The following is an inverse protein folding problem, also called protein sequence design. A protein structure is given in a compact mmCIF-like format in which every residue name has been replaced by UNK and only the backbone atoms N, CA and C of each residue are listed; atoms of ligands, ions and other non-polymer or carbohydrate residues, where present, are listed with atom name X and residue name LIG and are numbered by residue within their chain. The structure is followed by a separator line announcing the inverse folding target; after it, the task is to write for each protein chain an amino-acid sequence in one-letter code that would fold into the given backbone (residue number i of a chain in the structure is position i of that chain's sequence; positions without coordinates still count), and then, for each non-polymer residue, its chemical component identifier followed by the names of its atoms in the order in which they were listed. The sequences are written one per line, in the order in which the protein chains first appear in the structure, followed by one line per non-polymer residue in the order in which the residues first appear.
data_IF_867751035875
#
_entry.id   IF_867751035875
#
_cell.length_a   1.000
_cell.length_b   1.000
_cell.length_c   1.000
_cell.angle_alpha   90.00
_cell.angle_beta   90.00
_cell.angle_gamma   90.00
#
_symmetry.space_group_name_H-M   'P 1'
#
loop_
_entity.id
_entity.type
_entity.pdbx_description
1 polymer ?
#
# COMPACT_ATOMS: atom_id res chain seq x y z
N UNK A 1 16.13 -25.24 64.16
CA UNK A 1 16.18 -26.75 64.82
C UNK A 1 15.49 -27.10 65.56
N UNK A 2 14.50 -28.48 65.50
CA UNK A 2 14.93 -29.80 64.21
C UNK A 2 14.24 -30.50 64.91
N UNK A 3 12.90 -31.05 63.83
CA UNK A 3 12.51 -32.38 63.42
C UNK A 3 11.37 -32.93 64.65
N UNK A 4 10.79 -33.96 64.43
CA UNK A 4 10.04 -34.28 63.41
C UNK A 4 8.97 -35.37 63.94
N UNK A 5 8.33 -36.04 62.34
CA UNK A 5 7.13 -37.39 62.55
C UNK A 5 6.44 -38.08 63.42
N UNK A 6 5.42 -38.80 63.58
CA UNK A 6 4.57 -39.18 62.65
C UNK A 6 3.43 -40.37 62.94
N UNK A 7 2.36 -40.80 62.01
CA UNK A 7 1.45 -42.00 61.99
C UNK A 7 -0.18 -41.44 62.05
N UNK A 8 -1.18 -42.30 62.13
CA UNK A 8 -1.61 -43.20 60.71
C UNK A 8 -2.79 -43.36 60.66
N UNK A 9 -3.81 -43.54 59.56
CA UNK A 9 -4.86 -44.28 58.53
C UNK A 9 -6.08 -44.23 59.50
N UNK A 10 -7.56 -44.96 59.18
CA UNK A 10 -7.95 -44.74 57.90
C UNK A 10 -9.53 -45.01 58.05
N UNK A 11 -10.63 -44.78 57.89
CA UNK A 11 -11.77 -45.46 56.80
C UNK A 11 -12.71 -44.60 55.54
N UNK A 12 -13.54 -45.66 55.15
CA UNK A 12 -14.04 -45.30 53.76
C UNK A 12 -15.47 -45.25 54.10
N UNK A 13 -16.34 -44.68 53.45
CA UNK A 13 -17.76 -45.33 53.37
C UNK A 13 -18.37 -44.36 52.25
N UNK A 14 -18.88 -45.44 51.13
CA UNK A 14 -19.74 -45.06 49.53
C UNK A 14 -21.17 -45.26 49.91
N UNK A 15 -21.11 -43.68 49.29
CA UNK A 15 -22.98 -43.47 48.82
C UNK A 15 -23.39 -43.10 47.51
N UNK A 16 -24.16 -43.61 46.73
CA UNK A 16 -24.80 -43.46 45.56
C UNK A 16 -25.44 -42.88 45.35
N UNK A 17 -25.45 -41.96 44.28
CA UNK A 17 -26.52 -40.93 43.84
C UNK A 17 -26.84 -40.81 42.56
N UNK A 18 -28.31 -40.90 42.18
CA UNK A 18 -29.24 -40.99 41.19
C UNK A 18 -28.21 -40.46 39.31
N UNK A 19 -28.35 -40.72 38.72
CA UNK A 19 -27.92 -39.69 37.59
C UNK A 19 -29.25 -39.42 36.70
N UNK A 20 -30.06 -38.15 36.62
CA UNK A 20 -30.73 -37.51 35.72
C UNK A 20 -29.88 -36.92 34.26
N UNK A 21 -29.55 -37.70 33.13
CA UNK A 21 -29.41 -37.29 31.69
C UNK A 21 -30.27 -36.37 31.61
N UNK A 22 -29.67 -35.18 31.43
CA UNK A 22 -29.95 -33.96 30.85
C UNK A 22 -29.61 -34.29 29.64
N UNK A 23 -30.09 -34.29 28.47
CA UNK A 23 -29.87 -34.36 26.87
C UNK A 23 -30.04 -32.96 26.21
N UNK A 24 -28.64 -32.16 26.41
CA UNK A 24 -28.72 -30.59 25.42
C UNK A 24 -27.97 -31.00 24.37
N UNK A 25 -29.31 -31.25 23.34
CA UNK A 25 -29.19 -31.57 22.17
C UNK A 25 -28.59 -29.62 21.89
N UNK A 26 -27.27 -29.82 22.20
CA UNK A 26 -26.22 -28.80 21.16
C UNK A 26 -26.90 -28.28 20.00
N UNK A 27 -27.53 -27.38 19.90
CA UNK A 27 -27.59 -26.79 18.34
C UNK A 27 -26.67 -25.95 17.85
N UNK A 28 -26.06 -27.15 16.88
CA UNK A 28 -24.94 -26.95 15.65
C UNK A 28 -25.50 -25.32 15.08
N UNK A 29 -25.29 -24.66 15.43
CA UNK A 29 -25.37 -23.61 14.63
C UNK A 29 -23.63 -23.30 14.02
N UNK A 30 -23.17 -24.00 13.40
CA UNK A 30 -21.97 -24.03 12.74
C UNK A 30 -22.30 -22.41 11.88
N UNK A 31 -22.13 -21.05 12.52
CA UNK A 31 -22.10 -20.12 11.20
C UNK A 31 -20.78 -19.73 10.39
N UNK A 32 -19.92 -20.10 9.15
CA UNK A 32 -19.01 -19.65 8.70
C UNK A 32 -19.42 -18.05 9.03
N UNK A 33 -19.07 -17.35 9.66
CA UNK A 33 -18.88 -15.85 9.74
C UNK A 33 -17.63 -15.37 8.93
N UNK A 34 -17.82 -15.39 7.78
CA UNK A 34 -16.64 -15.02 6.60
C UNK A 34 -16.60 -13.45 6.36
N UNK A 35 -16.96 -12.84 6.90
CA UNK A 35 -16.83 -11.09 6.91
C UNK A 35 -15.73 -11.13 7.66
N UNK A 36 -14.95 -10.34 7.17
CA UNK A 36 -13.32 -10.06 7.18
C UNK A 36 -13.65 -8.48 7.45
N UNK A 37 -12.67 -7.48 8.43
CA UNK A 37 -12.80 -5.82 8.24
C UNK A 37 -11.19 -6.00 8.37
N UNK A 38 -10.54 -4.91 7.50
CA UNK A 38 -9.08 -5.19 7.69
C UNK A 38 -8.69 -3.24 7.80
N UNK A 39 -8.28 -2.67 9.08
CA UNK A 39 -8.17 -1.15 8.99
C UNK A 39 -6.72 -0.21 8.50
N UNK A 40 -7.17 0.76 8.42
CA UNK A 40 -5.67 1.30 8.48
C UNK A 40 -5.97 2.62 9.55
N UNK A 41 -5.89 3.65 9.06
CA UNK A 41 -6.02 4.95 9.80
C UNK A 41 -7.01 5.41 9.77
N UNK A 42 -7.80 5.21 8.04
CA UNK A 42 -8.93 6.59 7.60
C UNK A 42 -9.86 5.49 7.00
N UNK A 43 -9.67 3.57 6.88
CA UNK A 43 -10.06 3.33 6.07
C UNK A 43 -10.22 1.87 6.25
N UNK A 44 -11.62 1.30 6.06
CA UNK A 44 -11.33 -0.21 6.17
C UNK A 44 -12.07 -1.14 5.44
N UNK A 45 -10.92 -1.84 4.59
CA UNK A 45 -11.24 -2.98 3.71
C UNK A 45 -12.25 -3.93 4.30
N UNK A 46 -13.13 -4.29 3.45
CA UNK A 46 -14.62 -4.92 3.87
C UNK A 46 -14.29 -6.37 3.03
N UNK A 47 -14.47 -7.13 3.33
CA UNK A 47 -14.56 -8.90 2.55
C UNK A 47 -15.96 -9.51 3.29
N UNK A 48 -16.77 -10.57 2.85
CA UNK A 48 -17.87 -10.46 2.68
C UNK A 48 -18.40 -11.49 2.07
N UNK A 49 -18.45 -13.17 1.96
CA UNK A 49 -19.01 -14.47 1.75
C UNK A 49 -20.18 -15.21 2.04
N UNK A 50 -21.44 -14.66 2.44
CA UNK A 50 -22.90 -15.51 3.11
C UNK A 50 -23.19 -15.89 2.05
N UNK A 51 -23.37 -17.05 2.14
CA UNK A 51 -24.59 -18.11 1.72
C UNK A 51 -26.21 -17.04 0.80
N UNK A 52 -25.96 -17.33 -0.22
CA UNK A 52 -27.18 -16.23 -0.95
C UNK A 52 -26.71 -15.13 -1.55
N UNK A 53 -25.34 -14.83 -1.43
CA UNK A 53 -24.50 -14.18 -1.84
C UNK A 53 -24.08 -14.38 -3.63
N UNK A 54 -23.88 -13.10 -4.52
CA UNK A 54 -24.58 -12.98 -6.04
C UNK A 54 -24.17 -11.89 -6.39
N UNK A 55 -23.45 -11.32 -7.70
CA UNK A 55 -23.79 -10.13 -8.71
C UNK A 55 -25.36 -9.97 -8.62
N UNK A 56 -25.75 -10.36 -8.30
CA UNK A 56 -27.48 -10.44 -8.75
C UNK A 56 -28.19 -9.70 -7.14
N UNK A 57 -27.57 -9.99 -6.07
CA UNK A 57 -27.76 -9.34 -4.90
C UNK A 57 -26.69 -8.47 -3.87
N UNK A 58 -27.64 -7.34 -3.73
CA UNK A 58 -26.65 -6.29 -3.13
C UNK A 58 -26.16 -6.98 -1.85
N UNK A 59 -25.13 -6.15 -1.28
CA UNK A 59 -24.47 -6.58 -0.11
C UNK A 59 -24.20 -4.79 0.61
N UNK A 60 -25.30 -4.48 1.48
CA UNK A 60 -25.67 -3.43 2.23
C UNK A 60 -24.76 -3.14 3.02
N UNK A 61 -23.63 -2.10 3.05
CA UNK A 61 -22.85 -1.47 4.10
C UNK A 61 -23.21 -0.70 5.32
N UNK A 62 -23.45 -0.60 5.93
CA UNK A 62 -23.78 0.77 7.60
C UNK A 62 -22.81 0.48 8.52
N UNK A 63 -22.30 1.42 8.91
CA UNK A 63 -21.27 1.39 9.94
C UNK A 63 -21.35 2.73 10.97
N UNK A 64 -20.92 2.84 12.24
CA UNK A 64 -21.22 3.76 13.05
C UNK A 64 -19.97 3.92 14.16
N UNK A 65 -19.66 4.86 14.85
CA UNK A 65 -18.58 5.22 16.16
C UNK A 65 -18.84 4.30 16.75
N UNK A 66 -18.16 3.25 17.49
CA UNK A 66 -19.04 2.29 18.64
C UNK A 66 -19.37 3.04 19.88
N UNK A 67 -20.92 2.95 20.02
CA UNK A 67 -21.66 3.07 20.75
C UNK A 67 -22.71 4.24 20.33
N UNK A 68 -22.37 4.62 19.19
CA UNK A 68 -22.90 6.04 18.74
C UNK A 68 -24.71 5.13 18.05
N UNK A 69 -25.81 6.29 18.31
CA UNK A 69 -26.81 5.16 17.85
C UNK A 69 -27.43 5.27 16.28
N UNK A 70 -26.75 6.65 15.88
CA UNK A 70 -27.16 6.87 14.27
C UNK A 70 -25.98 5.80 13.38
N UNK A 71 -26.43 5.17 12.57
CA UNK A 71 -26.00 4.52 11.55
C UNK A 71 -25.52 5.91 10.50
N UNK A 72 -24.52 5.26 9.40
CA UNK A 72 -24.20 6.17 8.37
C UNK A 72 -24.17 4.85 7.22
N UNK A 73 -24.13 5.15 5.90
CA UNK A 73 -24.45 4.19 4.80
C UNK A 73 -23.37 4.56 4.23
N UNK A 74 -22.88 3.17 4.19
CA UNK A 74 -21.54 3.10 3.20
C UNK A 74 -22.03 2.21 1.58
N UNK A 75 -21.02 2.57 0.62
CA UNK A 75 -21.01 1.90 -0.37
C UNK A 75 -21.91 0.25 -0.42
N UNK A 76 -22.45 0.01 -1.07
CA UNK A 76 -22.74 -1.43 -1.49
C UNK A 76 -20.96 -1.53 -2.01
N UNK A 77 -21.01 -3.09 -1.70
CA UNK A 77 -19.95 -4.18 -1.93
C UNK A 77 -19.94 -4.90 -3.13
N UNK A 78 -18.80 -4.69 -3.74
CA UNK A 78 -18.72 -5.14 -5.15
C UNK A 78 -18.82 -6.71 -5.01
N UNK A 79 -19.68 -7.79 -5.45
CA UNK A 79 -19.19 -9.18 -5.61
C UNK A 79 -18.40 -9.21 -7.51
N UNK A 80 -17.06 -10.20 -6.75
CA UNK A 80 -16.40 -10.76 -7.59
C UNK A 80 -16.13 -12.17 -7.24
N UNK A 81 -17.23 -12.98 -8.67
CA UNK A 81 -17.32 -14.28 -9.27
C UNK A 81 -15.92 -14.94 -9.70
N UNK A 82 -14.70 -14.44 -10.12
CA UNK A 82 -14.20 -14.73 -11.29
C UNK A 82 -13.25 -16.00 -11.14
N UNK A 83 -13.25 -16.29 -9.54
CA UNK A 83 -12.42 -17.62 -9.32
C UNK A 83 -10.82 -17.19 -9.24
N UNK A 84 -10.49 -15.79 -9.84
CA UNK A 84 -8.95 -15.39 -10.28
C UNK A 84 -7.92 -15.76 -9.38
N UNK A 85 -6.85 -16.38 -9.31
CA UNK A 85 -5.99 -16.94 -8.71
C UNK A 85 -6.46 -17.46 -7.04
N UNK A 86 -7.57 -19.04 -7.51
CA UNK A 86 -8.52 -19.32 -6.43
C UNK A 86 -9.04 -19.10 -5.40
N UNK A 87 -8.95 -17.72 -5.68
CA UNK A 87 -9.95 -17.05 -4.92
C UNK A 87 -11.14 -17.63 -4.93
N UNK A 88 -12.14 -17.85 -3.78
CA UNK A 88 -13.67 -17.74 -3.66
C UNK A 88 -14.26 -16.63 -4.31
N UNK A 89 -15.50 -16.76 -4.64
CA UNK A 89 -16.18 -15.26 -5.27
C UNK A 89 -17.22 -15.36 -3.61
N UNK A 90 -16.60 -13.97 -3.81
CA UNK A 90 -16.99 -13.24 -2.10
C UNK A 90 -17.06 -11.48 -2.88
N UNK A 91 -17.85 -11.12 -1.64
CA UNK A 91 -18.22 -9.31 -2.05
C UNK A 91 -16.47 -9.01 -1.27
N UNK A 92 -16.68 -7.56 -1.78
CA UNK A 92 -15.36 -6.67 -1.41
C UNK A 92 -15.47 -5.02 -1.77
N UNK A 93 -14.97 -4.40 -0.61
CA UNK A 93 -15.38 -2.67 -0.11
C UNK A 93 -14.85 -2.40 0.40
N UNK A 94 -14.58 -1.19 0.53
CA UNK A 94 -14.09 0.16 1.81
C UNK A 94 -14.56 0.76 2.31
N UNK A 95 -14.61 1.39 3.11
CA UNK A 95 -15.12 2.30 4.56
C UNK A 95 -13.98 2.77 4.22
N UNK A 96 -14.58 4.85 3.85
CA UNK A 96 -13.32 5.73 3.77
C UNK A 96 -13.92 6.60 4.59
N UNK A 97 -12.78 7.87 4.43
CA UNK A 97 -13.07 8.75 5.46
C UNK A 97 -13.51 9.01 7.44
N UNK A 98 -13.08 7.49 8.09
CA UNK A 98 -13.02 7.53 9.33
C UNK A 98 -12.13 7.64 10.10
N UNK A 99 -12.11 8.32 11.31
CA UNK A 99 -11.29 8.60 12.33
C UNK A 99 -10.38 7.63 12.98
N UNK A 100 -9.02 8.14 13.00
CA UNK A 100 -7.80 7.26 13.43
C UNK A 100 -8.41 6.84 14.90
N UNK A 101 -7.78 6.09 15.36
CA UNK A 101 -7.65 5.20 16.42
C UNK A 101 -9.15 4.86 17.01
N UNK A 102 -10.06 4.89 16.05
CA UNK A 102 -11.56 4.91 16.42
C UNK A 102 -11.86 3.17 16.54
N UNK A 103 -13.23 2.99 17.46
CA UNK A 103 -13.60 2.00 17.31
C UNK A 103 -14.76 2.09 16.54
N UNK A 104 -15.40 1.22 15.69
CA UNK A 104 -16.62 1.55 14.26
C UNK A 104 -17.38 -0.03 14.66
N UNK A 105 -18.35 -0.11 14.43
CA UNK A 105 -19.31 -1.01 14.20
C UNK A 105 -20.15 -1.18 13.08
N UNK A 106 -19.23 -2.08 12.16
CA UNK A 106 -20.10 -2.06 11.08
C UNK A 106 -21.07 -3.46 10.73
N UNK A 107 -21.48 -2.89 9.94
CA UNK A 107 -23.08 -4.15 9.66
C UNK A 107 -23.15 -3.89 8.32
N UNK A 108 -22.75 -5.71 7.77
CA UNK A 108 -23.39 -6.17 6.27
C UNK A 108 -25.15 -6.60 6.26
N UNK A 109 -25.07 -6.36 5.27
CA UNK A 109 -26.95 -7.10 5.20
C UNK A 109 -26.92 -7.29 3.63
N UNK A 110 -27.41 -8.56 2.84
CA UNK A 110 -27.68 -8.95 1.42
C UNK A 110 -29.24 -8.23 1.52
N UNK A 111 -29.70 -7.30 0.45
CA UNK A 111 -30.73 -6.89 0.29
C UNK A 111 -31.74 -8.25 0.03
N UNK A 112 -32.89 -8.30 0.47
CA UNK A 112 -34.16 -8.73 0.03
C UNK A 112 -34.07 -10.36 0.94
N UNK A 113 -33.24 -10.13 1.98
CA UNK A 113 -32.54 -11.16 2.35
C UNK A 113 -33.03 -11.12 4.01
N UNK A 114 -32.70 -12.28 5.16
CA UNK A 114 -32.72 -11.97 6.71
C UNK A 114 -31.28 -12.24 7.52
N UNK A 115 -29.87 -12.12 6.10
CA UNK A 115 -28.48 -12.75 6.05
C UNK A 115 -28.11 -11.46 6.36
N UNK A 116 -27.28 -11.08 7.45
CA UNK A 116 -26.52 -9.82 7.82
C UNK A 116 -25.76 -10.30 9.60
N UNK A 117 -24.57 -9.28 9.07
CA UNK A 117 -23.76 -9.38 10.30
C UNK A 117 -22.96 -8.40 10.87
N UNK A 118 -22.26 -8.43 11.99
CA UNK A 118 -22.05 -7.22 12.18
C UNK A 118 -20.85 -7.37 13.21
N UNK A 119 -19.78 -6.64 12.82
CA UNK A 119 -18.28 -6.96 13.69
C UNK A 119 -18.07 -5.23 13.91
N UNK A 120 -17.26 -5.28 15.18
CA UNK A 120 -16.45 -4.32 15.64
C UNK A 120 -14.96 -4.58 14.78
N UNK A 121 -14.07 -3.12 14.13
CA UNK A 121 -13.34 -2.51 13.90
C UNK A 121 -12.95 -1.47 14.86
N UNK A 122 -11.30 -1.76 14.74
CA UNK A 122 -10.79 -0.18 15.63
C UNK A 122 -9.64 0.23 14.14
N UNK A 123 -10.09 1.57 13.64
CA UNK A 123 -9.03 2.07 12.95
C UNK A 123 -7.45 2.09 13.80
N UNK A 124 -6.49 2.40 13.20
CA UNK A 124 -5.09 2.39 13.47
C UNK A 124 -4.76 3.42 14.23
N UNK A 125 -4.05 3.70 15.52
CA UNK A 125 -3.93 4.83 16.07
C UNK A 125 -2.67 5.64 15.35
N UNK A 126 -2.80 6.77 15.80
CA UNK A 126 -1.37 8.26 14.83
C UNK A 126 0.05 7.61 15.98
N UNK A 127 -0.44 7.63 17.40
CA UNK A 127 -0.05 7.25 18.50
C UNK A 127 0.90 6.00 18.32
N UNK A 128 2.48 6.21 18.00
CA UNK A 128 3.13 4.89 18.30
C UNK A 128 4.09 5.05 19.53
N UNK A 129 3.72 4.30 20.58
CA UNK A 129 3.91 4.26 21.22
C UNK A 129 5.63 3.75 22.04
N UNK A 130 6.67 4.44 22.42
CA UNK A 130 8.24 4.17 22.13
C UNK A 130 8.49 3.46 23.38
N UNK A 131 9.36 2.16 23.61
CA UNK A 131 9.88 1.74 24.94
C UNK A 131 11.29 1.62 24.73
N UNK A 132 11.44 1.86 23.55
CA UNK A 132 13.32 1.73 23.14
C UNK A 132 13.62 2.94 22.40
N UNK A 133 15.16 3.07 22.67
CA UNK A 133 15.54 3.87 21.51
C UNK A 133 17.05 3.70 21.37
N UNK A 134 17.21 3.22 20.06
CA UNK A 134 18.58 3.22 19.07
C UNK A 134 19.16 4.33 18.85
N UNK A 135 19.74 5.28 19.61
CA UNK A 135 20.59 6.57 18.51
C UNK A 135 21.66 5.97 18.38
N UNK A 136 21.99 6.48 16.90
CA UNK A 136 22.85 6.47 16.04
C UNK A 136 23.91 7.95 16.34
N UNK A 137 25.02 7.66 15.82
CA UNK A 137 26.05 8.92 16.09
C UNK A 137 25.30 10.12 15.46
N UNK A 138 25.68 11.19 15.79
CA UNK A 138 25.18 11.95 14.49
C UNK A 138 25.83 12.42 13.30
N UNK A 139 26.90 11.59 13.21
CA UNK A 139 27.57 11.62 11.93
C UNK A 139 28.06 10.09 11.74
N UNK A 140 27.61 9.44 10.05
CA UNK A 140 28.39 8.08 10.51
C UNK A 140 28.75 8.34 8.88
N UNK A 141 30.09 7.47 8.57
CA UNK A 141 30.12 6.34 7.39
C UNK A 141 29.73 5.57 6.84
N UNK A 142 29.15 4.63 7.49
CA UNK A 142 29.08 3.35 7.93
C UNK A 142 27.56 3.02 7.56
N UNK A 143 26.92 1.84 7.11
CA UNK A 143 25.67 1.59 7.34
C UNK A 143 25.52 1.34 8.53
N UNK A 144 24.31 1.04 9.23
CA UNK A 144 22.99 0.54 10.05
C UNK A 144 22.75 -0.83 9.56
N UNK A 145 22.96 -1.89 10.17
CA UNK A 145 21.93 -3.11 9.88
C UNK A 145 21.53 -3.71 11.17
N UNK A 146 20.09 -3.74 11.15
CA UNK A 146 19.37 -4.35 12.33
C UNK A 146 18.59 -5.44 12.55
N UNK A 147 18.32 -6.40 13.31
CA UNK A 147 17.31 -6.92 13.58
C UNK A 147 16.73 -6.80 15.11
N UNK A 148 15.27 -6.03 14.69
CA UNK A 148 15.12 -5.23 16.33
C UNK A 148 13.16 -5.74 16.00
N UNK A 149 12.66 -6.14 17.35
CA UNK A 149 11.30 -6.77 17.47
C UNK A 149 11.17 -5.53 18.73
N UNK A 150 9.84 -4.48 18.51
CA UNK A 150 9.12 -4.19 19.55
C UNK A 150 7.83 -4.95 19.66
N UNK A 151 6.55 -3.91 20.50
CA UNK A 151 5.31 -4.41 20.37
C UNK A 151 4.30 -3.67 19.92
N UNK A 152 3.05 -3.68 20.11
CA UNK A 152 2.17 -2.66 19.53
C UNK A 152 1.83 -1.84 20.26
N UNK A 153 2.49 -1.99 22.07
CA UNK A 153 2.68 -1.16 23.02
C UNK A 153 3.90 -0.14 23.76
N UNK A 154 4.82 -0.91 22.27
CA UNK A 154 6.40 -0.04 22.75
C UNK A 154 7.55 -0.63 21.37
N UNK A 155 7.34 0.44 20.74
CA UNK A 155 7.98 0.35 19.76
C UNK A 155 9.84 0.60 19.68
N UNK A 156 10.37 0.12 19.17
CA UNK A 156 11.72 0.48 19.24
C UNK A 156 12.41 1.43 18.07
N UNK A 157 12.77 2.95 18.18
CA UNK A 157 12.73 3.69 17.78
C UNK A 157 14.73 3.61 17.50
N UNK A 158 14.85 4.10 16.09
CA UNK A 158 15.86 4.44 15.87
C UNK A 158 15.97 5.99 14.97
N UNK A 159 16.92 6.43 15.64
CA UNK A 159 16.80 7.94 15.32
C UNK A 159 18.82 8.95 16.06
N UNK A 160 18.68 9.96 15.64
CA UNK A 160 19.71 10.22 16.18
C UNK A 160 20.25 10.78 17.50
N UNK A 161 21.55 11.30 18.05
CA UNK A 161 21.47 11.63 19.34
C UNK A 161 20.10 12.76 19.80
N UNK A 162 20.06 12.26 21.41
CA UNK A 162 18.72 13.42 22.08
C UNK A 162 17.55 13.00 21.09
N UNK A 163 16.94 12.29 20.28
CA UNK A 163 16.21 12.18 19.31
C UNK A 163 15.99 13.35 18.03
N UNK A 164 17.45 14.27 18.16
CA UNK A 164 17.38 14.87 16.93
C UNK A 164 18.32 14.23 15.82
N UNK A 165 18.42 14.60 14.64
CA UNK A 165 19.18 14.53 13.19
C UNK A 165 20.26 13.89 13.52
N UNK A 166 20.30 12.62 12.96
CA UNK A 166 22.13 11.85 12.21
C UNK A 166 21.71 11.92 10.73
N UNK A 167 23.14 11.75 10.52
CA UNK A 167 23.40 11.63 8.76
C UNK A 167 24.28 10.31 8.93
N UNK A 168 24.30 9.53 7.57
CA UNK A 168 24.46 8.60 7.19
C UNK A 168 24.88 9.03 5.66
N UNK A 169 26.32 9.65 5.44
CA UNK A 169 27.17 9.49 4.54
C UNK A 169 27.73 8.27 3.64
N UNK A 170 27.32 7.57 2.83
CA UNK A 170 28.11 6.62 2.81
C UNK A 170 28.81 6.15 1.43
N UNK A 171 29.08 7.64 1.18
CA UNK A 171 30.15 7.98 -0.69
C UNK A 171 30.32 6.46 -1.57
N UNK A 172 29.28 6.11 -1.89
CA UNK A 172 28.49 5.31 -2.83
C UNK A 172 29.93 4.12 -2.01
N UNK A 173 30.26 3.80 -0.67
CA UNK A 173 30.54 2.61 -0.13
C UNK A 173 29.66 1.40 -0.38
N UNK A 174 28.86 1.48 0.27
CA UNK A 174 27.82 0.74 0.71
C UNK A 174 26.52 0.54 0.25
N UNK A 175 25.96 -0.84 -0.24
CA UNK A 175 25.02 -0.96 -0.92
C UNK A 175 23.46 0.00 -0.05
N UNK A 176 23.10 -0.22 1.19
CA UNK A 176 22.44 0.34 1.93
C UNK A 176 22.28 1.34 2.94
N UNK A 177 22.04 2.23 3.29
CA UNK A 177 21.84 3.00 4.57
C UNK A 177 21.66 2.40 5.66
N UNK A 178 20.23 2.27 5.67
CA UNK A 178 19.41 1.43 7.08
C UNK A 178 18.81 -0.05 6.47
N UNK A 179 19.29 -1.00 7.55
CA UNK A 179 18.88 -2.06 6.85
C UNK A 179 18.15 -3.03 7.69
N UNK A 180 16.96 -3.33 7.72
CA UNK A 180 15.76 -4.14 8.98
C UNK A 180 15.58 -5.16 8.64
N UNK A 181 16.32 -6.45 9.26
CA UNK A 181 15.89 -8.00 8.59
C UNK A 181 15.05 -8.54 10.12
N UNK A 182 14.43 -9.16 9.74
CA UNK A 182 13.40 -9.69 10.48
C UNK A 182 12.83 -9.07 11.47
N UNK A 183 12.49 -7.42 11.34
CA UNK A 183 11.83 -6.71 12.38
C UNK A 183 10.99 -6.08 12.22
N UNK A 184 10.48 -6.06 13.58
CA UNK A 184 8.50 -5.49 14.04
C UNK A 184 8.62 -4.55 14.63
N UNK A 185 7.98 -3.65 15.08
CA UNK A 185 7.07 -2.43 15.62
C UNK A 185 8.64 -1.90 15.73
N UNK A 186 9.11 -0.93 14.98
CA UNK A 186 10.10 -0.58 14.65
C UNK A 186 10.11 1.08 13.72
N UNK A 187 10.93 1.80 14.21
CA UNK A 187 10.05 3.65 13.78
C UNK A 187 11.66 3.91 13.52
N UNK A 188 11.72 4.09 12.19
CA UNK A 188 12.79 4.58 11.39
C UNK A 188 12.89 6.55 11.30
N UNK A 189 13.16 6.87 12.29
CA UNK A 189 12.86 8.79 12.21
C UNK A 189 14.06 9.45 12.54
N UNK A 190 13.74 10.61 11.13
CA UNK A 190 14.74 11.87 11.48
C UNK A 190 16.58 11.71 10.44
N UNK A 191 16.30 10.55 9.94
CA UNK A 191 17.43 10.47 9.54
C UNK A 191 17.56 11.37 8.09
N UNK A 192 19.24 11.54 7.95
CA UNK A 192 19.55 12.41 6.50
C UNK A 192 19.94 11.07 5.96
N UNK A 193 20.23 10.09 4.93
CA UNK A 193 20.78 8.78 4.24
C UNK A 193 21.52 9.29 3.22
N UNK A 194 22.16 9.59 2.61
CA UNK A 194 22.78 9.38 1.48
C UNK A 194 24.22 8.68 0.70
N UNK A 195 24.12 8.29 -0.52
CA UNK A 195 25.24 8.14 -1.15
C UNK A 195 25.18 6.54 -1.07
N UNK A 196 23.70 5.86 -1.24
CA UNK A 196 23.76 4.44 -0.82
C UNK A 196 24.15 3.92 -2.56
N UNK A 197 24.95 3.07 -2.45
CA UNK A 197 24.92 2.05 -4.16
C UNK A 197 23.38 1.61 -4.81
N UNK A 198 22.47 1.36 -3.70
CA UNK A 198 21.29 0.85 -3.90
C UNK A 198 20.07 1.47 -3.52
N UNK A 199 19.76 1.35 -1.87
CA UNK A 199 18.80 1.42 -1.84
C UNK A 199 19.09 2.62 0.19
N UNK A 200 18.50 3.43 0.41
CA UNK A 200 18.41 4.25 1.32
C UNK A 200 18.10 3.72 2.80
N UNK A 201 16.57 2.71 2.54
CA UNK A 201 16.04 2.48 3.98
C UNK A 201 16.08 0.83 2.83
N UNK A 202 16.25 -0.23 3.37
CA UNK A 202 16.11 -1.67 3.13
C UNK A 202 15.53 -2.24 4.16
N UNK A 203 13.88 -2.72 4.02
CA UNK A 203 13.38 -3.67 4.69
C UNK A 203 13.45 -4.96 4.24
N UNK A 204 14.52 -6.09 4.93
CA UNK A 204 14.57 -7.03 4.48
C UNK A 204 15.46 -7.12 3.46
N UNK A 205 16.07 -8.54 3.33
CA UNK A 205 17.42 -9.22 2.15
C UNK A 205 16.73 -9.78 1.50
N UNK A 206 15.63 -10.58 1.87
CA UNK A 206 15.46 -11.85 0.89
C UNK A 206 13.58 -11.77 0.71
N UNK A 207 13.22 -12.83 0.42
CA UNK A 207 11.64 -13.03 -0.01
C UNK A 207 10.92 -13.21 1.20
N UNK A 208 11.75 -14.10 2.22
CA UNK A 208 11.16 -15.03 3.46
C UNK A 208 11.41 -14.14 5.11
N UNK A 209 11.92 -12.98 4.40
CA UNK A 209 12.50 -12.32 5.79
C UNK A 209 10.80 -11.96 6.36
N UNK A 210 10.60 -11.71 7.66
CA UNK A 210 9.10 -11.44 8.22
C UNK A 210 9.22 -9.79 8.71
N UNK A 211 9.03 -8.73 7.87
CA UNK A 211 8.91 -7.33 8.22
C UNK A 211 7.58 -6.97 8.13
N UNK A 212 7.52 -6.24 9.91
CA UNK A 212 5.80 -6.21 9.43
C UNK A 212 6.02 -5.02 10.93
N UNK A 213 4.74 -3.73 10.80
CA UNK A 213 4.40 -2.41 11.74
C UNK A 213 5.53 -2.06 11.95
N UNK A 214 6.41 -1.28 10.42
CA UNK A 214 7.62 -0.26 10.69
C UNK A 214 6.67 0.93 9.97
N UNK A 215 7.64 1.99 10.87
CA UNK A 215 7.02 3.14 10.50
C UNK A 215 8.02 3.72 10.17
N UNK A 216 8.59 4.53 8.80
CA UNK A 216 9.60 5.27 8.20
C UNK A 216 9.25 6.41 8.13
N UNK A 217 9.68 7.32 8.68
CA UNK A 217 9.57 8.96 9.02
C UNK A 217 10.20 10.22 9.33
N UNK A 218 9.94 10.90 8.77
CA UNK A 218 10.56 12.44 8.89
C UNK A 218 12.14 11.77 7.87
N UNK A 219 12.11 10.76 7.33
CA UNK A 219 13.40 10.92 7.33
C UNK A 219 14.19 11.44 5.47
N UNK A 220 15.27 12.33 5.29
CA UNK A 220 15.60 12.74 3.95
C UNK A 220 16.84 11.81 3.21
N UNK A 221 16.19 11.19 2.05
CA UNK A 221 17.07 10.32 1.59
C UNK A 221 17.31 10.66 0.16
N UNK A 222 18.63 11.22 -0.20
CA UNK A 222 19.03 11.17 -1.47
C UNK A 222 20.48 10.65 -1.91
N UNK A 223 21.03 10.51 -3.16
CA UNK A 223 21.46 9.81 -3.67
C UNK A 223 22.24 8.62 -3.70
N UNK A 224 21.08 7.69 -3.71
CA UNK A 224 20.85 6.10 -4.23
C UNK A 224 21.54 5.63 -5.40
N UNK A 225 21.44 4.89 -5.86
CA UNK A 225 21.23 4.27 -7.17
C UNK A 225 23.33 4.24 -8.01
N UNK A 226 23.24 3.32 -8.41
CA UNK A 226 24.29 2.97 -9.29
C UNK A 226 23.73 2.56 -10.96
N UNK A 227 24.59 3.47 -11.95
CA UNK A 227 24.33 2.69 -13.05
C UNK A 227 24.81 1.66 -13.60
N UNK A 228 23.89 1.25 -14.33
CA UNK A 228 24.17 -0.11 -14.90
C UNK A 228 24.84 -0.08 -16.47
N UNK A 229 25.77 -0.82 -17.09
CA UNK A 229 26.01 -0.62 -18.31
C UNK A 229 25.74 -0.06 -19.69
N UNK A 230 24.01 0.70 -19.26
CA UNK A 230 23.69 1.18 -20.28
C UNK A 230 24.16 2.92 -20.00
N UNK A 231 24.30 3.09 -18.96
CA UNK A 231 24.86 4.58 -18.36
C UNK A 231 23.60 5.02 -17.73
N UNK A 232 22.53 4.34 -17.39
CA UNK A 232 21.29 4.76 -16.62
C UNK A 232 21.36 3.90 -15.63
N UNK A 233 20.40 4.18 -14.52
CA UNK A 233 20.00 3.71 -13.32
C UNK A 233 19.83 2.49 -13.41
N UNK A 234 20.53 1.62 -12.50
CA UNK A 234 20.20 0.15 -12.35
C UNK A 234 18.60 -0.28 -11.95
N UNK A 235 17.59 -0.70 -12.44
CA UNK A 235 16.37 -0.70 -12.21
C UNK A 235 15.85 -0.98 -10.88
N UNK A 236 15.14 -0.55 -10.07
CA UNK A 236 14.56 -0.56 -8.58
C UNK A 236 16.07 -0.21 -7.10
N UNK A 237 17.02 0.72 -8.07
CA UNK A 237 17.59 1.29 -6.81
C UNK A 237 16.34 2.46 -6.10
N UNK A 238 16.09 2.23 -4.74
CA UNK A 238 15.37 2.87 -4.50
C UNK A 238 15.70 3.45 -3.01
N UNK A 239 14.76 4.92 -2.87
CA UNK A 239 14.88 5.53 -1.65
C UNK A 239 14.86 4.35 -0.53
N UNK A 240 13.43 3.80 -0.66
CA UNK A 240 12.95 2.79 0.39
C UNK A 240 12.37 1.82 -0.52
N UNK A 241 13.06 0.27 -0.31
CA UNK A 241 13.16 -0.49 -0.83
C UNK A 241 12.60 -1.51 -0.17
N UNK A 242 11.88 -3.10 -0.17
CA UNK A 242 11.84 -3.94 0.21
C UNK A 242 11.57 -5.37 -0.76
N UNK A 243 12.31 -6.38 -0.78
CA UNK A 243 11.40 -7.61 -1.49
C UNK A 243 10.95 -8.96 -0.82
N UNK A 244 10.82 -8.36 0.72
CA UNK A 244 9.75 -9.52 1.67
C UNK A 244 8.86 -9.85 0.90
N UNK A 245 8.44 -11.45 0.59
CA UNK A 245 6.55 -11.40 0.71
C UNK A 245 6.05 -11.31 1.53
N UNK A 246 6.24 -11.14 2.74
CA UNK A 246 5.69 -10.77 4.60
C UNK A 246 5.65 -9.33 4.71
N UNK A 247 6.16 -8.69 3.34
CA UNK A 247 5.89 -6.91 3.96
C UNK A 247 4.41 -6.49 4.49
N UNK A 248 3.94 -6.23 4.94
CA UNK A 248 2.69 -5.52 6.07
C UNK A 248 2.77 -4.99 7.08
N UNK A 249 1.53 -4.00 6.98
CA UNK A 249 1.77 -2.57 8.01
C UNK A 249 2.64 -2.02 7.89
N UNK A 250 3.34 -1.77 6.78
CA UNK A 250 4.25 -0.39 6.49
C UNK A 250 4.15 1.20 6.39
N UNK A 251 4.42 2.06 7.60
CA UNK A 251 3.82 3.36 7.03
C UNK A 251 5.20 3.68 6.60
N UNK A 252 5.12 4.38 5.38
CA UNK A 252 5.89 5.67 5.34
C UNK A 252 5.67 6.54 4.94
N UNK A 253 6.26 8.16 5.84
CA UNK A 253 5.44 9.01 6.19
C UNK A 253 6.22 10.12 6.33
N UNK A 254 5.70 11.33 5.59
CA UNK A 254 6.81 12.40 6.18
C UNK A 254 8.39 12.13 5.59
N UNK A 255 8.60 11.61 4.69
CA UNK A 255 9.60 11.32 4.01
C UNK A 255 10.12 12.41 2.89
N UNK A 256 11.12 12.75 2.58
CA UNK A 256 11.72 13.78 1.73
C UNK A 256 12.59 12.54 0.66
N UNK A 257 12.21 12.09 -0.01
CA UNK A 257 13.13 11.04 -0.96
C UNK A 257 13.59 11.82 -2.37
N UNK A 258 14.67 12.14 -2.46
CA UNK A 258 14.88 13.22 -3.39
C UNK A 258 16.67 12.71 -4.19
N UNK A 259 16.62 12.98 -5.58
CA UNK A 259 17.94 12.92 -6.30
C UNK A 259 18.40 12.17 -6.43
N UNK A 260 18.16 10.73 -6.48
CA UNK A 260 19.22 9.56 -6.95
C UNK A 260 19.91 10.21 -7.54
N UNK A 261 21.12 9.60 -7.14
CA UNK A 261 22.71 9.54 -7.90
C UNK A 261 22.35 9.07 -9.70
N UNK A 262 21.33 8.88 -9.87
CA UNK A 262 21.23 8.22 -11.36
C UNK A 262 20.05 8.55 -12.19
N UNK A 263 19.69 8.57 -13.37
CA UNK A 263 18.47 8.54 -13.85
C UNK A 263 17.79 7.11 -14.63
N UNK A 264 16.47 6.93 -15.12
CA UNK A 264 15.91 6.39 -16.00
C UNK A 264 15.86 6.82 -17.06
N UNK A 265 16.10 6.08 -18.09
CA UNK A 265 15.36 6.95 -19.59
C UNK A 265 14.34 7.27 -19.95
N UNK A 266 14.25 8.29 -20.22
CA UNK A 266 13.18 8.56 -21.45
C UNK A 266 12.17 7.37 -22.27
N UNK A 267 10.79 7.56 -22.36
CA UNK A 267 9.99 7.11 -24.01
C UNK A 267 10.66 7.37 -24.92
N UNK A 268 11.53 8.23 -25.58
CA UNK A 268 12.43 8.75 -26.57
C UNK A 268 13.65 7.48 -26.61
N UNK A 269 14.40 7.45 -25.45
CA UNK A 269 15.57 6.45 -25.18
C UNK A 269 15.82 5.14 -25.12
N UNK A 270 16.79 4.44 -25.64
CA UNK A 270 17.07 2.81 -25.16
C UNK A 270 17.26 3.01 -23.94
N UNK A 271 16.97 1.90 -23.18
CA UNK A 271 17.78 1.38 -22.20
C UNK A 271 17.73 -0.12 -22.26
N UNK A 272 18.82 -1.01 -22.10
CA UNK A 272 19.17 -2.58 -22.42
C UNK A 272 17.80 -3.06 -23.37
N UNK A 273 18.21 -2.39 -24.56
CA UNK A 273 17.32 -2.33 -26.14
C UNK A 273 15.51 -2.15 -26.07
N UNK A 274 15.55 -1.61 -24.79
CA UNK A 274 13.87 -1.23 -25.07
C UNK A 274 13.98 0.56 -24.60
N UNK A 275 12.45 0.96 -25.04
CA UNK A 275 12.19 2.15 -24.82
C UNK A 275 11.31 2.66 -23.61
N UNK A 276 10.94 1.57 -22.88
CA UNK A 276 10.28 1.49 -21.63
C UNK A 276 11.14 1.67 -20.47
N UNK A 277 10.77 3.02 -19.65
CA UNK A 277 11.53 3.82 -18.45
C UNK A 277 12.32 2.66 -17.58
N UNK A 278 13.51 2.68 -17.90
CA UNK A 278 13.97 1.44 -15.89
C UNK A 278 15.24 2.39 -15.85
N UNK A 279 14.80 2.36 -13.99
CA UNK A 279 15.89 3.04 -13.46
C UNK A 279 15.51 3.64 -11.78
N UNK A 280 16.13 4.19 -10.90
CA UNK A 280 15.58 4.21 -10.05
C UNK A 280 14.42 4.36 -9.77
N UNK A 281 13.52 4.22 -8.49
CA UNK A 281 12.30 4.55 -8.35
C UNK A 281 12.14 5.16 -6.66
N UNK A 282 11.54 6.02 -6.08
CA UNK A 282 11.40 6.72 -4.62
C UNK A 282 11.23 5.21 -3.63
N UNK A 283 9.95 4.58 -4.04
CA UNK A 283 9.56 3.46 -3.09
C UNK A 283 9.41 1.91 -3.93
N UNK A 284 10.15 1.22 -3.83
CA UNK A 284 9.96 0.07 -4.28
C UNK A 284 9.43 -1.19 -3.27
N UNK A 285 8.07 -1.39 -3.24
CA UNK A 285 7.75 -3.03 -2.63
C UNK A 285 7.69 -4.05 -3.50
N UNK A 286 8.13 -4.89 -4.15
CA UNK A 286 8.51 -5.71 -4.89
C UNK A 286 7.16 -6.99 -4.65
N UNK A 287 7.09 -7.24 -3.51
CA UNK A 287 6.22 -8.68 -3.14
C UNK A 287 5.44 -8.60 -1.74
N UNK A 288 5.24 -6.98 -1.77
CA UNK A 288 4.31 -6.68 -0.02
C UNK A 288 3.08 -7.21 0.15
N UNK A 289 2.72 -8.37 1.13
CA UNK A 289 1.50 -8.90 1.48
C UNK A 289 0.11 -7.56 1.81
N UNK A 290 0.70 -6.36 1.75
CA UNK A 290 -0.46 -5.13 1.53
C UNK A 290 -0.47 -4.98 3.18
N UNK A 291 -1.65 -4.24 3.40
CA UNK A 291 -2.30 -3.47 4.27
C UNK A 291 -0.78 -2.24 5.00
N UNK A 292 -1.03 -1.54 3.84
CA UNK A 292 0.72 -0.67 4.18
C UNK A 292 -0.10 0.90 3.60
N UNK A 293 0.53 1.78 4.61
CA UNK A 293 0.34 3.46 4.85
C UNK A 293 1.38 3.87 3.88
N UNK A 294 0.99 4.65 2.50
CA UNK A 294 2.36 5.70 2.12
C UNK A 294 1.20 6.87 1.79
N UNK A 295 1.87 7.89 2.85
CA UNK A 295 1.39 9.30 2.91
C UNK A 295 2.43 10.50 3.12
N UNK A 296 2.03 11.35 2.64
CA UNK A 296 2.70 12.75 2.87
C UNK A 296 4.36 12.51 2.31
N UNK A 297 4.76 11.99 1.57
CA UNK A 297 5.78 12.17 1.32
C UNK A 297 6.30 13.07 -0.21
N UNK A 298 7.66 13.61 0.21
CA UNK A 298 7.93 14.16 -1.00
C UNK A 298 8.83 13.23 -1.86
N UNK A 299 8.22 12.64 -3.04
CA UNK A 299 8.96 11.86 -4.05
C UNK A 299 9.38 12.92 -5.49
N UNK A 300 10.56 13.36 -5.31
CA UNK A 300 10.99 14.17 -6.08
C UNK A 300 12.58 14.35 -6.82
N UNK A 301 12.76 14.16 -8.46
CA UNK A 301 13.70 13.90 -8.61
C UNK A 301 13.71 15.28 -9.35
N UNK A 302 14.62 15.54 -10.46
CA UNK A 302 15.42 16.93 -11.05
C UNK A 302 15.05 16.43 -12.41
N UNK A 303 15.09 17.18 -13.49
CA UNK A 303 15.75 17.67 -14.37
C UNK A 303 16.73 16.81 -15.35
N UNK A 304 17.54 16.05 -14.50
CA UNK A 304 18.66 15.41 -14.64
C UNK A 304 18.63 13.98 -14.02
N UNK A 305 17.97 14.28 -12.98
CA UNK A 305 17.54 12.43 -12.10
C UNK A 305 16.12 12.22 -12.06
N UNK A 306 16.11 11.53 -13.39
CA UNK A 306 14.38 11.19 -13.05
C UNK A 306 14.16 9.49 -12.77
N UNK A 307 13.02 9.83 -11.73
CA UNK A 307 12.67 7.70 -11.52
C UNK A 307 12.04 7.32 -12.78
N UNK A 308 11.84 6.21 -13.03
CA UNK A 308 11.02 5.66 -13.76
C UNK A 308 9.64 5.85 -13.53
N UNK A 309 9.86 5.22 -12.11
CA UNK A 309 8.11 5.30 -11.24
C UNK A 309 8.78 5.77 -9.78
N UNK A 310 7.62 6.82 -9.45
CA UNK A 310 7.89 7.08 -7.98
C UNK A 310 7.50 6.59 -6.93
N UNK A 311 6.42 5.45 -7.05
CA UNK A 311 6.45 4.23 -6.21
C UNK A 311 5.62 3.11 -7.30
N UNK A 312 6.85 1.81 -6.84
CA UNK A 312 6.07 0.59 -7.82
C UNK A 312 6.38 -0.66 -7.24
N UNK A 313 6.23 -1.74 -8.05
CA UNK A 313 6.98 -3.15 -7.84
C UNK A 313 6.70 -3.81 -9.70
N UNK A 314 6.94 -4.93 -9.52
CA UNK A 314 7.10 -5.70 -11.08
C UNK A 314 5.81 -6.58 -11.22
N UNK A 315 5.01 -6.84 -10.42
CA UNK A 315 3.77 -7.68 -10.36
C UNK A 315 2.75 -7.64 -11.03
N UNK A 316 2.55 -6.71 -11.98
CA UNK A 316 1.98 -5.55 -12.97
C UNK A 316 0.48 -6.78 -13.02
N UNK A 317 0.99 -8.11 -13.71
CA UNK A 317 -0.06 -8.98 -14.12
C UNK A 317 -0.40 -10.31 -13.62
N UNK A 318 -0.54 -10.09 -12.06
CA UNK A 318 -0.74 -10.65 -11.19
C UNK A 318 -1.96 -10.28 -9.92
N UNK A 319 -2.01 -11.66 -9.33
CA UNK A 319 -2.84 -11.62 -8.03
C UNK A 319 -2.04 -10.56 -6.61
N UNK A 320 -1.34 -10.20 -6.66
CA UNK A 320 -0.49 -9.49 -5.84
C UNK A 320 0.13 -8.38 -6.56
N UNK A 321 0.54 -7.53 -6.00
CA UNK A 321 1.15 -6.06 -6.98
C UNK A 321 1.34 -5.19 -5.63
N UNK A 322 1.77 -3.57 -6.36
CA UNK A 322 1.88 -2.77 -5.69
C UNK A 322 0.33 -1.85 -5.02
N UNK A 323 0.28 -1.90 -3.81
CA UNK A 323 1.30 -1.48 -3.04
C UNK A 323 0.47 -2.75 -1.87
N UNK A 324 0.31 -3.67 -2.28
CA UNK A 324 -0.23 -4.80 -1.62
C UNK A 324 -1.74 -4.81 -1.12
N UNK A 325 -2.85 -5.76 -1.10
CA UNK A 325 -3.90 -5.06 -0.95
C UNK A 325 -4.44 -4.72 0.96
N UNK A 326 -5.35 -4.22 0.84
CA UNK A 326 -5.87 -3.22 1.82
C UNK A 326 -5.00 -1.75 2.42
N UNK A 327 -4.21 -1.35 1.09
CA UNK A 327 -3.46 -0.31 1.64
C UNK A 327 -4.22 1.13 1.28
N UNK A 328 -3.41 2.22 2.11
CA UNK A 328 -3.90 3.43 1.53
C UNK A 328 -2.30 4.55 0.86
N UNK A 329 -2.67 5.11 -0.20
CA UNK A 329 -1.40 5.65 -0.72
C UNK A 329 -1.68 7.23 -1.28
N UNK A 330 -1.69 8.03 0.01
CA UNK A 330 -2.47 9.12 -0.12
C UNK A 330 -1.59 10.48 0.15
N UNK A 331 -1.94 11.59 -0.39
CA UNK A 331 -1.48 12.87 0.35
C UNK A 331 -0.10 12.79 0.05
N UNK A 332 0.67 12.29 -1.08
CA UNK A 332 1.58 12.07 -1.27
C UNK A 332 2.50 13.14 -2.77
N UNK A 333 3.34 14.17 -2.35
CA UNK A 333 3.91 14.88 -3.90
C UNK A 333 4.75 13.89 -4.65
N UNK A 334 4.17 14.06 -5.99
CA UNK A 334 5.67 13.14 -6.88
C UNK A 334 5.84 14.13 -8.16
N UNK A 335 6.55 13.92 -8.29
CA UNK A 335 7.83 14.75 -9.47
C UNK A 335 8.42 14.02 -10.25
N UNK A 336 9.42 14.17 -11.97
CA UNK A 336 9.96 14.05 -12.49
C UNK A 336 9.81 12.29 -12.27
N UNK A 337 8.95 11.95 -12.92
CA UNK A 337 8.90 10.08 -13.48
C UNK A 337 8.59 10.46 -14.78
N UNK A 338 9.48 9.16 -15.88
CA UNK A 338 9.29 8.84 -17.15
C UNK A 338 7.83 8.30 -17.56
N UNK A 339 7.58 7.38 -16.38
CA UNK A 339 6.50 6.64 -16.89
C UNK A 339 5.30 6.85 -15.37
N UNK A 340 5.37 5.29 -14.44
CA UNK A 340 3.93 5.98 -13.63
C UNK A 340 4.69 6.59 -12.43
N UNK A 341 3.45 7.93 -11.88
CA UNK A 341 3.80 8.28 -10.63
C UNK A 341 3.68 7.75 -9.72
N UNK A 342 2.35 6.70 -9.77
CA UNK A 342 1.81 5.67 -8.48
C UNK A 342 1.71 4.34 -9.45
N UNK A 343 2.77 3.49 -9.42
CA UNK A 343 2.29 2.03 -9.87
C UNK A 343 1.25 1.05 -9.00
N UNK A 344 0.03 1.88 -9.04
CA UNK A 344 -0.64 0.48 -8.61
C UNK A 344 -1.39 -0.60 -8.87
N UNK A 345 -0.51 -1.44 -9.42
CA UNK A 345 -1.21 -2.52 -10.65
C UNK A 345 -1.13 -4.10 -9.81
N UNK A 346 -1.53 -4.93 -10.44
CA UNK A 346 -1.60 -6.56 -9.31
C UNK A 346 -2.91 -6.45 -9.44
N UNK A 347 -2.72 -6.66 -7.98
CA UNK A 347 -3.84 -7.14 -7.31
C UNK A 347 -4.95 -6.31 -6.79
N UNK A 348 -4.68 -5.25 -6.53
CA UNK A 348 -5.39 -3.92 -6.46
C UNK A 348 -6.65 -4.03 -5.46
N UNK A 349 -6.72 -5.15 -4.48
CA UNK A 349 -7.68 -5.26 -3.46
C UNK A 349 -7.86 -4.11 -2.60
N UNK A 350 -9.06 -3.49 -2.51
CA UNK A 350 -9.18 -2.58 -1.36
C UNK A 350 -8.21 -1.57 -1.04
N UNK A 351 -7.58 -1.53 -2.33
CA UNK A 351 -6.21 -0.01 -2.38
C UNK A 351 -7.27 0.96 -2.80
N UNK A 352 -6.47 2.17 -2.27
CA UNK A 352 -6.89 3.47 -2.30
C UNK A 352 -5.79 4.51 -2.12
N UNK A 353 -6.09 5.05 -3.50
CA UNK A 353 -5.39 5.99 -3.91
C UNK A 353 -5.86 7.88 -3.97
N UNK A 354 -5.63 8.24 -2.36
CA UNK A 354 -6.39 9.86 -2.22
C UNK A 354 -5.45 11.00 -2.46
N UNK A 355 -6.06 12.47 -2.42
CA UNK A 355 -5.22 13.01 -1.89
C UNK A 355 -3.93 13.59 -2.89
N UNK A 356 -3.48 12.69 -3.61
CA UNK A 356 -2.09 12.82 -4.22
C UNK A 356 -1.88 13.99 -5.42
N UNK A 357 -0.74 14.69 -5.39
CA UNK A 357 -0.79 15.21 -6.06
C UNK A 357 0.66 15.21 -7.09
N UNK A 358 0.60 14.91 -8.32
CA UNK A 358 1.58 14.34 -9.27
C UNK A 358 2.03 15.77 -10.21
N UNK A 359 3.06 15.48 -10.65
CA UNK A 359 3.70 16.52 -11.95
C UNK A 359 4.31 16.26 -12.39
N UNK A 360 4.82 16.56 -13.87
CA UNK A 360 6.17 16.05 -14.48
C UNK A 360 6.45 14.68 -14.55
N UNK A 361 5.15 13.81 -14.66
CA UNK A 361 5.02 12.45 -14.86
C UNK A 361 4.42 11.87 -16.32
N UNK A 362 4.96 10.73 -16.94
CA UNK A 362 4.16 10.52 -18.05
C UNK A 362 2.59 9.68 -17.48
N UNK A 363 2.78 8.87 -17.12
CA UNK A 363 1.35 8.74 -16.16
C UNK A 363 0.94 9.06 -14.69
N UNK A 364 -0.41 9.63 -14.36
CA UNK A 364 -0.15 10.11 -13.24
C UNK A 364 -0.67 8.47 -12.08
N UNK A 365 -1.07 7.38 -12.67
CA UNK A 365 -1.39 6.30 -11.95
C UNK A 365 -1.49 4.88 -12.75
N UNK A 366 -0.77 3.85 -12.75
CA UNK A 366 -0.85 2.68 -13.54
C UNK A 366 -1.40 1.52 -12.75
N UNK A 367 -2.39 1.47 -13.51
CA UNK A 367 -3.58 0.68 -12.88
C UNK A 367 -4.18 -0.65 -14.07
N UNK A 368 -2.93 -0.73 -14.89
CA UNK A 368 -3.20 -1.55 -15.96
C UNK A 368 -2.22 -3.01 -15.55
N UNK A 369 -2.25 -3.70 -14.83
CA UNK A 369 -3.94 -4.59 -14.38
C UNK A 369 -4.00 -3.81 -13.09
N UNK A 370 -5.72 -3.94 -12.48
CA UNK A 370 -6.07 -4.06 -11.58
C UNK A 370 -7.06 -5.71 -12.07
N UNK A 371 -6.17 -6.74 -11.47
CA UNK A 371 -6.63 -8.09 -11.33
C UNK A 371 -7.96 -8.09 -10.74
N UNK A 372 -7.60 -8.18 -8.99
CA UNK A 372 -8.72 -8.66 -8.06
C UNK A 372 -9.87 -7.42 -7.90
N UNK A 373 -8.87 -6.12 -7.33
CA UNK A 373 -10.10 -5.04 -7.22
C UNK A 373 -10.92 -5.23 -5.46
N UNK A 374 -11.67 -4.37 -4.97
CA UNK A 374 -11.82 -3.24 -5.68
C UNK A 374 -10.47 -2.25 -5.31
N UNK A 375 -10.44 -1.08 -6.56
CA UNK A 375 -9.21 0.24 -6.19
C UNK A 375 -9.71 0.82 -6.49
N UNK A 376 -9.67 1.63 -5.29
CA UNK A 376 -10.11 3.50 -5.03
C UNK A 376 -9.16 4.39 -5.79
N UNK A 377 -9.51 5.63 -6.89
CA UNK A 377 -8.72 6.78 -6.60
C UNK A 377 -9.58 7.69 -6.99
N UNK A 378 -9.42 8.83 -5.86
CA UNK A 378 -9.96 9.80 -5.68
C UNK A 378 -9.08 10.99 -5.18
N UNK A 379 -10.24 12.04 -5.55
CA UNK A 379 -9.40 13.35 -5.14
C UNK A 379 -7.96 13.74 -5.22
N UNK A 380 -7.51 12.99 -6.53
CA UNK A 380 -5.90 12.90 -6.96
C UNK A 380 -5.85 14.09 -7.92
N UNK A 381 -4.53 15.13 -7.96
CA UNK A 381 -4.45 15.72 -8.75
C UNK A 381 -3.56 15.31 -9.74
N UNK A 382 -3.35 14.88 -11.13
CA UNK A 382 -1.98 15.25 -11.77
C UNK A 382 -2.53 16.53 -12.68
N UNK A 383 -1.21 17.12 -12.36
CA UNK A 383 -0.90 18.76 -13.04
C UNK A 383 -0.04 18.32 -14.79
N UNK A 384 1.17 18.49 -14.69
CA UNK A 384 2.23 18.38 -15.84
C UNK A 384 2.35 17.19 -16.17
N UNK A 385 2.46 16.53 -17.39
CA UNK A 385 2.33 15.12 -18.07
C UNK A 385 3.19 15.53 -18.99
N UNK A 386 4.50 14.75 -19.26
CA UNK A 386 5.37 14.49 -20.12
C UNK A 386 5.87 13.46 -20.10
N UNK A 387 6.46 13.40 -21.51
CA UNK A 387 7.15 11.04 -21.84
C UNK A 387 8.54 11.63 -22.41
N UNK A 388 9.28 12.74 -22.38
CA UNK A 388 10.37 13.00 -22.45
C UNK A 388 10.75 14.58 -21.78
N UNK A 389 12.07 15.18 -22.02
CA UNK A 389 12.61 16.38 -22.21
C UNK A 389 11.72 17.65 -22.70
N UNK A 390 12.16 16.85 -24.09
CA UNK A 390 11.29 18.10 -25.41
C UNK A 390 9.60 17.88 -25.39
N UNK A 391 9.26 16.61 -24.98
CA UNK A 391 7.66 16.26 -25.09
C UNK A 391 6.76 17.40 -24.98
N UNK A 392 6.45 17.76 -26.20
CA UNK A 392 4.85 18.84 -25.87
C UNK A 392 3.66 18.35 -24.65
N UNK A 393 3.76 17.02 -24.28
CA UNK A 393 2.41 16.16 -24.03
C UNK A 393 3.13 14.51 -23.53
N UNK A 394 2.21 14.39 -21.94
CA UNK A 394 2.46 12.90 -21.85
C UNK A 394 1.28 12.11 -21.71
N UNK A 395 0.92 11.46 -20.81
CA UNK A 395 0.32 10.07 -21.01
C UNK A 395 -1.21 10.64 -20.01
N UNK A 396 -2.05 9.32 -20.22
CA UNK A 396 -3.59 9.75 -18.88
C UNK A 396 -2.81 9.84 -17.41
N UNK A 397 -4.28 10.37 -16.60
CA UNK A 397 -3.74 10.03 -15.40
C UNK A 397 -4.21 9.10 -15.00
N UNK A 398 -4.76 7.80 -15.60
CA UNK A 398 -4.75 6.53 -15.22
C UNK A 398 -4.61 5.93 -16.38
N UNK A 399 -3.51 4.77 -16.75
CA UNK A 399 -3.08 3.90 -17.00
C UNK A 399 -4.40 2.42 -16.60
N UNK A 400 -4.84 1.93 -17.31
CA UNK A 400 -5.99 1.24 -16.94
C UNK A 400 -6.12 -0.63 -17.78
N UNK A 401 -6.68 -1.46 -17.44
CA UNK A 401 -6.68 -2.21 -18.59
C UNK A 401 -6.37 -4.00 -17.88
N UNK A 402 -6.03 -4.28 -18.54
CA UNK A 402 -5.32 -5.56 -18.11
C UNK A 402 -4.58 -6.53 -19.74
N UNK A 403 -3.65 -7.55 -19.26
CA UNK A 403 -3.40 -8.40 -20.29
C UNK A 403 -3.18 -9.67 -19.87
N UNK A 404 -3.38 -10.59 -20.36
CA UNK A 404 -3.00 -11.99 -20.29
C UNK A 404 -1.33 -12.57 -20.30
N UNK A 405 -1.25 -13.11 -19.06
CA UNK A 405 0.21 -13.72 -18.83
C UNK A 405 -0.11 -15.19 -19.04
N UNK A 406 0.76 -15.62 -19.12
CA UNK A 406 0.89 -17.12 -19.68
C UNK A 406 -0.60 -17.51 -20.30
N UNK A 407 -1.38 -18.37 -19.07
CA UNK A 407 -2.91 -18.67 -20.06
C UNK A 407 -3.86 -17.67 -19.46
N UNK A 408 -3.40 -17.01 -18.26
CA UNK A 408 -4.36 -16.17 -17.50
C UNK A 408 -4.15 -14.70 -17.94
N UNK A 409 -6.06 -14.50 -17.79
CA UNK A 409 -5.72 -12.72 -18.13
C UNK A 409 -6.30 -12.04 -16.59
N UNK A 410 -4.88 -10.93 -16.53
CA UNK A 410 -5.24 -10.36 -15.18
C UNK A 410 -5.35 -8.85 -15.61
N UNK A 411 -6.80 -8.62 -15.65
CA UNK A 411 -7.91 -7.73 -15.62
C UNK A 411 -9.46 -7.54 -14.75
N UNK A 412 -10.01 -6.32 -15.29
CA UNK A 412 -11.31 -6.44 -15.27
C UNK A 412 -11.73 -6.47 -13.64
N UNK A 413 -10.64 -6.02 -12.49
CA UNK A 413 -10.85 -5.95 -11.26
C UNK A 413 -12.06 -4.06 -11.28
N UNK A 414 -12.91 -4.65 -10.14
CA UNK A 414 -13.59 -3.57 -10.09
C UNK A 414 -12.61 -2.09 -9.75
N UNK A 415 -13.06 -0.84 -10.40
CA UNK A 415 -12.21 0.22 -10.32
C UNK A 415 -13.04 1.62 -9.81
N UNK A 416 -12.60 2.27 -9.00
CA UNK A 416 -13.63 3.39 -8.70
C UNK A 416 -12.74 4.67 -9.15
N UNK A 417 -13.61 5.58 -9.62
CA UNK A 417 -12.38 6.97 -10.19
C UNK A 417 -13.56 8.18 -9.74
N UNK A 418 -12.84 8.59 -8.62
CA UNK A 418 -14.21 9.83 -8.39
C UNK A 418 -12.96 11.09 -7.66
N UNK A 419 -13.98 12.68 -8.36
CA UNK A 419 -13.43 13.80 -7.86
C UNK A 419 -11.74 13.75 -7.87
N UNK A 420 -11.28 13.29 -9.02
CA UNK A 420 -9.93 13.47 -9.10
C UNK A 420 -9.95 14.64 -10.23
N UNK A 421 -9.30 15.33 -10.28
CA UNK A 421 -8.55 16.33 -11.42
C UNK A 421 -7.48 15.92 -12.24
N UNK A 422 -7.63 15.96 -13.71
CA UNK A 422 -6.47 16.02 -14.70
C UNK A 422 -6.19 17.07 -14.99
N UNK A 423 -5.26 18.21 -14.96
CA UNK A 423 -4.90 19.46 -15.03
C UNK A 423 -4.54 19.45 -16.71
N UNK A 424 -4.92 20.48 -17.46
CA UNK A 424 -4.54 21.09 -18.73
C UNK A 424 -3.79 22.40 -18.64
N UNK A 425 -2.27 22.29 -17.93
CA UNK A 425 -1.62 23.36 -18.02
C UNK A 425 -1.86 24.70 -19.20
N UNK A 426 -1.64 25.87 -18.79
CA UNK A 426 -1.63 26.74 -19.48
C UNK A 426 0.06 26.45 -20.70
N UNK A 427 0.83 26.47 -19.99
CA UNK A 427 2.44 26.13 -20.39
C UNK A 427 3.02 25.20 -20.13
N UNK A 428 3.80 24.17 -20.67
CA UNK A 428 4.76 23.74 -20.94
C UNK A 428 3.12 22.00 -20.77
N UNK A 429 4.39 20.42 -21.31
CA UNK A 429 3.57 19.50 -21.15
C UNK A 429 2.28 18.70 -20.81
N UNK A 430 1.39 18.60 -21.67
CA UNK A 430 -0.51 17.94 -21.22
C UNK A 430 -0.26 17.12 -21.61
N UNK A 431 -1.58 16.67 -20.48
CA UNK A 431 -2.01 15.54 -20.46
C UNK A 431 -2.98 15.27 -21.63
N UNK A 432 -2.31 13.94 -22.79
CA UNK A 432 -3.00 13.89 -24.06
C UNK A 432 -4.55 13.31 -23.62
N UNK A 433 -4.31 12.29 -23.01
CA UNK A 433 -5.26 11.62 -22.31
C UNK A 433 -5.76 11.78 -21.28
N UNK A 434 -7.18 11.42 -20.41
CA UNK A 434 -7.34 11.40 -18.87
C UNK A 434 -7.48 9.74 -18.40
N UNK A 435 -8.16 9.18 -19.20
CA UNK A 435 -7.77 7.53 -19.18
C UNK A 435 -7.36 6.86 -20.02
N UNK A 436 -6.36 5.96 -20.23
CA UNK A 436 -6.02 5.06 -21.33
C UNK A 436 -6.10 3.42 -21.24
N UNK A 437 -6.75 3.01 -21.68
CA UNK A 437 -6.97 1.43 -21.74
C UNK A 437 -5.15 1.15 -22.27
N UNK A 438 -4.36 0.25 -21.45
CA UNK A 438 -3.25 -0.52 -22.08
C UNK A 438 -3.67 -1.58 -23.05
N UNK A 439 -2.74 -1.54 -23.58
CA UNK A 439 -2.60 -2.69 -24.99
C UNK A 439 -3.88 -2.48 -25.67
N UNK A 440 -4.47 -0.99 -25.85
CA UNK A 440 -5.90 -1.28 -26.77
C UNK A 440 -6.81 -1.87 -26.44
N UNK A 441 -6.74 -2.55 -25.02
CA UNK A 441 -8.03 -3.28 -24.85
C UNK A 441 -9.52 -2.52 -23.83
N UNK A 442 -10.42 -2.88 -23.78
CA UNK A 442 -11.35 -2.26 -22.98
C UNK A 442 -11.88 -2.20 -21.41
N UNK A 443 -11.85 -0.94 -21.16
CA UNK A 443 -12.25 -0.98 -19.41
C UNK A 443 -13.72 -1.15 -19.38
N UNK A 444 -13.10 -2.46 -18.09
CA UNK A 444 -14.45 -3.26 -17.62
C UNK A 444 -14.44 -2.97 -16.48
N UNK A 445 -16.14 -2.91 -15.28
CA UNK A 445 -15.43 -2.48 -14.43
C UNK A 445 -15.33 -1.42 -13.84
N UNK A 446 -15.17 -0.32 -14.48
CA UNK A 446 -14.77 0.84 -14.01
C UNK A 446 -16.03 1.64 -13.56
N UNK A 447 -16.25 2.52 -12.62
CA UNK A 447 -17.41 3.37 -12.17
C UNK A 447 -16.33 5.05 -12.01
N UNK A 448 -16.91 5.47 -12.47
CA UNK A 448 -16.32 6.97 -12.64
C UNK A 448 -17.54 8.09 -12.15
N UNK A 449 -17.25 9.10 -10.89
CA UNK A 449 -18.04 10.14 -11.26
C UNK A 449 -17.47 11.66 -10.44
N UNK A 450 -17.80 12.80 -10.95
CA UNK A 450 -17.51 13.78 -10.48
C UNK A 450 -16.30 14.34 -10.87
N UNK A 451 -15.26 13.41 -11.88
CA UNK A 451 -14.17 13.71 -12.45
C UNK A 451 -14.31 15.25 -13.45
N UNK A 452 -13.00 16.09 -13.06
CA UNK A 452 -12.12 17.14 -13.65
C UNK A 452 -11.19 17.12 -14.98
N UNK A 453 -11.47 16.74 -15.46
CA UNK A 453 -10.38 15.62 -17.03
C UNK A 453 -10.65 16.53 -18.24
N UNK A 454 -9.33 17.69 -17.96
CA UNK A 454 -8.53 18.38 -18.91
C UNK A 454 -7.90 17.72 -19.75
N UNK A 455 -8.04 17.57 -20.69
CA UNK A 455 -7.16 16.93 -21.78
C UNK A 455 -6.76 17.40 -23.23
N UNK A 456 -6.12 17.27 -24.15
CA UNK A 456 -6.22 17.44 -25.35
C UNK A 456 -5.18 19.36 -25.87
N UNK A 457 -4.70 18.97 -27.08
CA UNK A 457 -4.17 20.67 -27.74
C UNK A 457 -4.95 21.64 -27.25
N UNK A 458 -3.90 22.89 -27.39
CA UNK A 458 -4.58 24.33 -27.69
C UNK A 458 -5.30 24.44 -28.51
N UNK A 459 -6.57 24.97 -28.83
CA UNK A 459 -7.16 25.36 -29.87
C UNK A 459 -6.16 26.75 -30.19
N UNK A 460 -5.94 26.44 -31.59
CA UNK A 460 -4.93 27.41 -31.90
C UNK A 460 -6.17 28.71 -32.53
N UNK A 461 -5.84 29.99 -31.49
CA UNK A 461 -6.14 31.12 -31.71
C UNK A 461 -6.18 31.60 -33.46
N UNK A 462 -7.42 31.36 -34.35
CA UNK A 462 -6.77 31.44 -35.45
C UNK A 462 -6.72 33.43 -35.51
N UNK A 463 -5.71 33.44 -35.95
CA UNK A 463 -5.80 34.89 -36.22
C UNK A 463 -6.96 36.21 -36.32
#
# INVERSE_FOLDING_TARGET
MKTPLALLFAALTFLGVCSVTVVSAALARAASDSASLVPTFSSVGVYWNPAGGGSGTAAEVSYRPHGSASWQDGTDLWFDGRGLGGRPAEYRGSIVGLASGTAYEVRLKLAGTSESVTKEVRTWSEDFPIATVVELPAKSTKPVDLRKTGSPTGYVLITGPDGGPATIDLQGQYDYGVRLTDSAYVIVRGLTIKGAKHHGIQLGTSTSDDVHDVVVEGNTISGWGVKDASGFGTPMDSAIYSNTSKLTRVVVQGNRLTSPNTTANSWSQSHNGSRHPAGPQGITFLRGAGNNVIRYNDIVGDATHHFNDGMGATANFGTSGFPGKDSDVHGNYIAYTWDDGIEAEGGGMNVRLYDNYLTEVYHGFGMAAVSLGPLYAYRNVQDVSRSDADATYGQAMFKMGGNTSGSTYYGDGRTYLFHNTALKPIDGPRNRKAIEAGDGRVLRNAVTRNNILGTGARLSRVP
#
